data_IF_380173752991
#
_entry.id   IF_380173752991
#
_cell.length_a   1.000
_cell.length_b   1.000
_cell.length_c   1.000
_cell.angle_alpha   90.00
_cell.angle_beta   90.00
_cell.angle_gamma   90.00
#
_symmetry.space_group_name_H-M   'P 1'
#
loop_
_entity.id
_entity.type
_entity.pdbx_description
1 polymer ?
#
# COMPACT_ATOMS: atom_id res chain seq x y z
N UNK A 1 1.08 -10.78 -20.26
CA UNK A 1 1.11 -9.97 -18.83
C UNK A 1 1.98 -10.34 -17.54
N UNK A 2 2.86 -9.96 -17.21
CA UNK A 2 3.63 -10.33 -16.24
C UNK A 2 2.83 -10.88 -14.86
N UNK A 3 2.99 -11.87 -14.24
CA UNK A 3 1.98 -12.49 -12.84
C UNK A 3 2.53 -10.99 -12.03
N UNK A 4 2.09 -10.16 -11.62
CA UNK A 4 2.68 -9.34 -10.85
C UNK A 4 1.70 -9.70 -9.49
N UNK A 5 2.86 -10.75 -8.44
CA UNK A 5 2.11 -10.85 -7.15
C UNK A 5 1.45 -9.84 -6.80
N UNK A 6 -0.13 -10.55 -5.99
CA UNK A 6 -0.80 -9.04 -5.16
C UNK A 6 -0.47 -9.89 -3.37
N UNK A 7 0.16 -8.89 -2.77
CA UNK A 7 -0.15 -9.08 -1.52
C UNK A 7 -0.90 -8.54 -0.72
N UNK A 8 -1.72 -8.87 0.27
CA UNK A 8 -2.30 -8.30 1.45
C UNK A 8 -2.13 -8.12 2.54
N UNK A 9 -1.64 -7.16 3.22
CA UNK A 9 -1.11 -6.62 4.61
C UNK A 9 -2.23 -6.78 5.14
N UNK A 10 -1.92 -7.81 6.35
CA UNK A 10 -3.54 -8.27 7.71
C UNK A 10 -3.13 -8.85 8.80
N UNK A 11 -3.59 -8.36 9.97
CA UNK A 11 -3.26 -9.45 10.74
C UNK A 11 -3.66 -10.67 10.75
N UNK A 12 -3.35 -11.77 11.22
CA UNK A 12 -3.33 -13.06 11.02
C UNK A 12 -5.28 -13.56 11.66
N UNK A 13 -5.42 -12.73 12.67
CA UNK A 13 -6.55 -12.98 13.23
C UNK A 13 -8.02 -12.30 13.07
N UNK A 14 -7.39 -11.09 11.96
CA UNK A 14 -8.49 -10.05 10.99
C UNK A 14 -9.49 -10.22 10.48
N UNK A 15 -10.70 -10.61 11.35
CA UNK A 15 -11.92 -10.45 10.30
C UNK A 15 -12.19 -10.14 8.68
N UNK A 16 -11.68 -8.98 8.21
CA UNK A 16 -10.95 -8.41 7.40
C UNK A 16 -10.46 -9.20 6.45
N UNK A 17 -9.88 -10.15 6.43
CA UNK A 17 -9.02 -11.49 5.95
C UNK A 17 -10.53 -11.84 4.74
N UNK A 18 -11.12 -12.28 5.51
CA UNK A 18 -12.66 -12.84 4.53
C UNK A 18 -13.28 -12.30 4.07
N UNK A 19 -13.62 -10.67 4.27
CA UNK A 19 -13.88 -10.07 3.17
C UNK A 19 -13.47 -9.15 2.39
N UNK A 20 -11.81 -9.52 2.25
CA UNK A 20 -11.34 -8.48 1.02
C UNK A 20 -10.73 -10.04 0.40
N UNK A 21 -10.58 -11.24 0.44
CA UNK A 21 -10.26 -12.22 0.14
C UNK A 21 -11.42 -12.45 -0.86
N UNK A 22 -13.40 -12.88 -0.15
CA UNK A 22 -14.10 -12.55 -1.16
C UNK A 22 -14.17 -11.49 -2.26
N UNK A 23 -13.74 -10.42 -1.76
CA UNK A 23 -14.22 -9.57 -3.05
C UNK A 23 -13.09 -9.73 -3.96
N UNK A 24 -11.49 -10.14 -3.72
CA UNK A 24 -10.46 -10.11 -4.93
C UNK A 24 -11.13 -11.24 -5.61
N UNK A 25 -11.35 -12.40 -4.98
CA UNK A 25 -11.89 -13.63 -5.22
C UNK A 25 -13.06 -13.76 -6.47
N UNK A 26 -14.12 -12.64 -6.28
CA UNK A 26 -15.30 -12.67 -7.03
C UNK A 26 -14.52 -11.28 -8.09
N UNK A 27 -13.49 -11.22 -7.75
CA UNK A 27 -12.77 -10.49 -9.14
C UNK A 27 -11.42 -11.14 -9.95
N UNK A 28 -11.74 -12.32 -9.64
CA UNK A 28 -11.02 -13.51 -10.20
C UNK A 28 -9.49 -12.98 -10.29
N UNK A 29 -9.25 -12.90 -9.03
CA UNK A 29 -7.76 -11.82 -8.66
C UNK A 29 -7.12 -12.73 -7.79
N UNK A 30 -5.53 -13.52 -8.13
CA UNK A 30 -5.07 -14.57 -7.12
C UNK A 30 -4.03 -13.36 -6.27
N UNK A 31 -3.89 -13.78 -4.44
CA UNK A 31 -3.41 -13.12 -3.79
C UNK A 31 -2.78 -13.76 -2.49
N UNK A 32 -1.77 -13.41 -1.76
CA UNK A 32 -1.20 -13.88 -0.91
C UNK A 32 -1.20 -13.20 0.43
N UNK A 33 -1.53 -13.46 1.95
CA UNK A 33 -1.60 -13.04 2.79
C UNK A 33 -0.37 -12.95 2.79
N UNK A 34 0.19 -11.23 3.57
CA UNK A 34 0.89 -11.52 4.37
C UNK A 34 0.75 -10.95 5.72
N UNK A 35 1.49 -11.81 7.09
CA UNK A 35 1.53 -11.46 8.22
C UNK A 35 1.55 -9.97 8.80
N UNK A 36 0.71 -8.79 8.90
CA UNK A 36 1.04 -8.10 9.55
C UNK A 36 1.26 -7.63 10.90
N UNK A 37 2.09 -6.93 11.35
CA UNK A 37 2.78 -6.55 12.84
C UNK A 37 1.54 -6.00 13.85
N UNK A 38 1.29 -6.71 14.76
CA UNK A 38 0.44 -5.80 15.51
C UNK A 38 1.02 -4.84 16.16
N UNK A 39 0.89 -3.41 16.27
CA UNK A 39 2.05 -2.96 16.88
C UNK A 39 1.62 -2.75 18.44
N UNK A 40 0.87 -3.70 19.31
CA UNK A 40 0.60 -3.33 20.83
C UNK A 40 1.77 -4.70 21.20
N UNK A 41 1.46 -5.57 20.43
CA UNK A 41 3.16 -6.34 20.37
C UNK A 41 4.41 -6.21 20.46
N UNK A 42 4.65 -4.98 20.05
CA UNK A 42 5.57 -4.93 19.94
C UNK A 42 6.71 -4.85 20.97
N UNK A 43 8.31 -5.12 21.16
CA UNK A 43 8.79 -5.22 22.37
C UNK A 43 9.25 -3.53 22.82
N UNK A 44 10.18 -3.32 23.82
CA UNK A 44 10.46 -2.44 24.39
C UNK A 44 11.68 -1.93 23.62
N UNK A 45 12.28 -3.03 23.06
CA UNK A 45 13.50 -2.69 22.43
C UNK A 45 13.21 -2.21 21.04
N UNK A 46 12.25 -2.47 20.30
CA UNK A 46 11.52 -2.34 18.97
C UNK A 46 11.01 -0.97 19.02
N UNK A 47 10.54 -0.45 19.85
CA UNK A 47 9.95 0.45 20.20
C UNK A 47 11.21 1.83 20.73
N UNK A 48 11.93 1.43 21.04
CA UNK A 48 13.44 1.60 21.45
C UNK A 48 14.19 2.49 20.12
N UNK A 49 13.30 2.11 19.07
CA UNK A 49 14.39 2.28 17.60
C UNK A 49 13.52 3.63 17.26
N UNK A 50 12.36 4.04 17.70
CA UNK A 50 11.16 4.70 16.82
C UNK A 50 11.38 6.14 16.84
N UNK A 51 11.76 6.85 16.17
CA UNK A 51 11.64 8.55 16.04
C UNK A 51 10.33 9.14 16.27
N UNK A 52 9.92 8.89 17.45
CA UNK A 52 8.72 9.54 18.07
C UNK A 52 8.50 11.24 17.91
N UNK A 53 9.55 11.73 17.02
CA UNK A 53 9.43 13.11 17.11
C UNK A 53 8.78 13.82 15.62
N UNK A 54 10.16 12.41 15.01
CA UNK A 54 10.00 13.08 13.28
C UNK A 54 9.05 13.22 12.44
N UNK A 55 7.80 12.40 12.82
CA UNK A 55 6.63 12.58 12.14
C UNK A 55 5.75 13.97 12.38
N UNK A 56 5.43 14.38 13.76
CA UNK A 56 5.17 15.86 14.22
C UNK A 56 6.33 16.76 13.71
N UNK A 57 7.18 16.58 13.72
CA UNK A 57 8.39 17.95 13.27
C UNK A 57 8.72 18.08 11.98
N UNK A 58 8.16 16.83 11.37
CA UNK A 58 8.51 17.55 9.50
C UNK A 58 7.05 17.58 8.57
N UNK A 59 6.27 16.62 9.35
CA UNK A 59 4.71 16.69 8.60
C UNK A 59 3.44 17.44 8.92
N UNK A 60 3.45 18.63 10.39
CA UNK A 60 2.65 19.13 10.73
C UNK A 60 1.86 18.30 11.77
N UNK A 61 2.26 17.12 12.05
CA UNK A 61 1.24 16.15 12.73
C UNK A 61 1.39 16.65 14.14
N UNK A 62 -0.16 16.19 14.68
CA UNK A 62 -0.15 17.46 16.01
C UNK A 62 0.32 16.13 17.37
N UNK A 63 0.63 14.70 16.74
CA UNK A 63 0.67 13.57 17.42
C UNK A 63 1.78 12.22 17.32
N UNK A 64 2.62 12.10 17.87
CA UNK A 64 3.78 10.79 17.07
C UNK A 64 2.86 10.07 16.85
N UNK A 65 3.00 8.44 15.94
CA UNK A 65 2.60 7.76 15.54
C UNK A 65 1.95 7.19 16.54
N UNK A 66 0.67 6.13 16.50
CA UNK A 66 0.27 5.29 17.60
C UNK A 66 0.80 3.96 17.27
N UNK A 67 0.43 3.18 18.17
CA UNK A 67 1.26 1.37 17.84
C UNK A 67 0.43 0.88 16.89
N UNK A 68 -0.46 1.59 16.58
CA UNK A 68 -1.20 0.90 15.41
C UNK A 68 -0.92 1.07 13.58
N UNK A 69 -0.46 2.53 13.62
CA UNK A 69 0.52 3.27 12.86
C UNK A 69 2.34 2.90 12.42
N UNK A 70 2.14 2.09 13.54
CA UNK A 70 3.69 1.99 13.68
C UNK A 70 3.54 0.52 13.44
N UNK A 71 2.71 -0.20 13.93
CA UNK A 71 2.61 -1.31 13.32
C UNK A 71 2.30 -1.89 11.65
N UNK A 72 1.85 -0.69 11.23
CA UNK A 72 1.41 -0.93 9.81
C UNK A 72 2.80 -0.48 8.95
N UNK A 73 2.87 0.99 9.20
CA UNK A 73 4.84 1.07 8.89
C UNK A 73 5.87 -0.52 8.94
N UNK A 74 5.71 -1.02 9.79
CA UNK A 74 6.45 -1.80 9.86
C UNK A 74 5.88 -3.04 9.45
N UNK A 75 4.99 -3.37 9.23
CA UNK A 75 4.09 -4.44 8.20
C UNK A 75 4.71 -4.44 6.76
N UNK A 76 4.83 -3.03 6.35
CA UNK A 76 5.14 -2.39 4.75
C UNK A 76 6.81 -2.68 4.44
N UNK A 77 7.35 -2.48 5.42
CA UNK A 77 8.88 -2.74 5.97
C UNK A 77 9.30 -3.88 5.95
N UNK A 78 8.60 -4.95 6.35
CA UNK A 78 9.01 -6.23 6.35
C UNK A 78 8.46 -7.37 5.12
N UNK A 79 7.27 -6.52 4.37
CA UNK A 79 6.68 -7.37 3.25
C UNK A 79 7.93 -6.27 2.35
N UNK A 80 8.55 -5.23 1.82
CA UNK A 80 9.66 -4.89 1.33
C UNK A 80 11.05 -5.85 1.35
N UNK A 81 11.07 -6.01 2.44
CA UNK A 81 12.31 -6.90 2.74
C UNK A 81 12.27 -8.76 1.99
N UNK A 82 11.32 -8.59 2.45
CA UNK A 82 10.73 -9.96 2.22
C UNK A 82 10.54 -10.17 0.48
N UNK A 83 10.48 -8.94 -0.37
CA UNK A 83 10.50 -8.78 -1.90
C UNK A 83 11.54 -8.65 -2.20
N UNK A 84 12.56 -8.07 -1.41
CA UNK A 84 13.99 -8.33 -2.16
C UNK A 84 14.96 -9.38 -1.89
N UNK A 85 14.70 -9.81 -0.55
CA UNK A 85 14.93 -11.40 -0.29
C UNK A 85 14.87 -12.66 -1.46
N UNK A 86 13.23 -12.44 -1.92
CA UNK A 86 12.80 -13.54 -2.85
C UNK A 86 13.02 -12.94 -4.52
N UNK A 87 13.80 -11.42 -4.72
CA UNK A 87 14.25 -11.51 -5.73
C UNK A 87 12.85 -11.30 -6.42
N UNK A 88 11.90 -10.89 -5.73
CA UNK A 88 10.17 -10.35 -6.19
C UNK A 88 10.58 -8.86 -7.14
N UNK A 89 10.45 -8.81 -8.62
CA UNK A 89 11.09 -6.73 -9.04
C UNK A 89 9.65 -6.31 -8.89
N UNK A 90 8.44 -6.66 -8.88
CA UNK A 90 7.22 -5.99 -8.77
C UNK A 90 5.70 -6.59 -8.04
N UNK A 91 4.99 -6.43 -7.46
CA UNK A 91 4.45 -6.17 -6.51
C UNK A 91 3.16 -5.53 -6.25
N UNK A 92 1.90 -5.64 -6.21
CA UNK A 92 0.53 -4.81 -5.88
C UNK A 92 0.82 -5.28 -4.29
N UNK A 93 0.61 -4.17 -3.17
CA UNK A 93 0.59 -4.14 -2.07
C UNK A 93 -0.98 -3.50 -1.90
N UNK A 94 -1.75 -4.74 -1.30
CA UNK A 94 -3.07 -3.85 -0.53
C UNK A 94 -3.09 -4.60 0.92
N UNK A 95 -3.77 -3.19 1.73
CA UNK A 95 -4.23 -3.84 3.33
C UNK A 95 -5.59 -4.55 2.96
N UNK A 96 -6.11 -4.71 3.95
CA UNK A 96 -7.49 -6.06 4.51
C UNK A 96 -8.65 -4.60 4.17
N UNK A 97 -8.36 -3.28 4.36
CA UNK A 97 -9.72 -2.64 4.01
C UNK A 97 -9.81 -2.10 2.77
N UNK A 98 -8.91 -2.55 2.12
CA UNK A 98 -8.43 -1.90 0.34
C UNK A 98 -10.22 -2.17 -0.30
N UNK A 99 -10.83 -1.41 -0.80
CA UNK A 99 -11.90 -1.48 -1.68
C UNK A 99 -11.49 -1.02 -2.88
N UNK A 100 -11.72 -2.18 -3.66
CA UNK A 100 -11.63 -2.49 -5.02
C UNK A 100 -12.68 -2.01 -6.12
N UNK A 101 -12.55 -1.44 -7.05
CA UNK A 101 -13.47 -1.05 -8.39
C UNK A 101 -13.13 -2.61 -8.93
N UNK A 102 -14.20 -2.68 -9.42
CA UNK A 102 -14.93 -3.85 -10.46
C UNK A 102 -14.12 -4.01 -11.44
N UNK A 103 -13.58 -3.11 -11.67
CA UNK A 103 -12.94 -2.45 -13.27
C UNK A 103 -11.35 -2.12 -13.07
N UNK A 104 -11.27 -2.76 -11.59
CA UNK A 104 -9.43 -2.69 -10.92
C UNK A 104 -8.20 -3.13 -11.85
N UNK A 105 -8.88 -4.05 -12.75
CA UNK A 105 -7.74 -5.07 -13.85
C UNK A 105 -7.62 -3.96 -14.72
N UNK A 106 -8.60 -3.48 -15.44
CA UNK A 106 -8.82 -2.49 -16.54
C UNK A 106 -7.94 -1.18 -16.25
N UNK A 107 -8.20 -0.54 -15.16
CA UNK A 107 -8.13 0.88 -14.39
C UNK A 107 -6.09 0.61 -14.23
N UNK A 108 -5.53 -0.70 -14.01
CA UNK A 108 -4.44 -0.90 -13.70
C UNK A 108 -3.41 -1.22 -15.03
N UNK A 109 -4.27 -1.70 -16.01
CA UNK A 109 -3.19 -2.02 -16.87
C UNK A 109 -3.27 -0.86 -17.59
N UNK A 110 -4.19 0.41 -17.79
CA UNK A 110 -4.50 1.31 -18.48
C UNK A 110 -3.13 2.14 -17.62
N UNK A 111 -3.13 2.37 -16.29
CA UNK A 111 -2.19 2.66 -15.99
C UNK A 111 -0.93 2.41 -16.07
N UNK A 112 -0.39 1.44 -16.02
CA UNK A 112 0.70 0.56 -16.61
C UNK A 112 1.16 0.88 -18.36
N UNK A 113 0.36 1.15 -18.91
CA UNK A 113 0.60 1.52 -20.21
C UNK A 113 0.67 3.19 -20.09
N UNK A 114 0.55 3.95 -19.22
CA UNK A 114 0.83 5.42 -19.26
C UNK A 114 1.78 6.01 -18.40
N UNK A 115 2.10 5.10 -17.46
CA UNK A 115 3.20 5.34 -16.67
C UNK A 115 4.49 5.36 -17.23
N UNK A 116 5.41 6.63 -16.72
CA UNK A 116 6.80 6.49 -17.11
C UNK A 116 7.47 5.64 -16.54
N UNK A 117 8.24 4.79 -17.48
CA UNK A 117 9.44 3.56 -17.38
C UNK A 117 10.15 3.47 -16.67
N UNK A 118 10.54 4.61 -15.47
CA UNK A 118 11.29 4.94 -14.63
C UNK A 118 10.63 5.49 -13.03
N UNK A 119 9.22 4.97 -13.03
CA UNK A 119 8.24 4.72 -12.00
C UNK A 119 9.22 3.88 -11.03
N UNK A 120 8.90 4.08 -9.44
CA UNK A 120 9.32 2.99 -8.20
C UNK A 120 8.18 2.50 -7.79
N UNK A 121 7.34 3.90 -7.49
CA UNK A 121 6.00 3.58 -6.94
C UNK A 121 4.90 4.23 -7.65
N UNK A 122 3.65 3.53 -7.63
CA UNK A 122 2.97 3.40 -8.34
C UNK A 122 1.58 3.57 -7.14
N UNK A 123 0.90 4.80 -6.63
CA UNK A 123 0.02 4.71 -5.17
C UNK A 123 -1.37 4.46 -6.24
N UNK A 124 -2.30 3.46 -5.77
CA UNK A 124 -3.50 3.41 -6.36
C UNK A 124 -4.66 3.94 -5.78
N UNK A 125 -4.24 4.98 -4.43
CA UNK A 125 -4.95 5.60 -3.87
C UNK A 125 -4.54 6.52 -3.33
N UNK A 126 -5.15 7.79 -3.11
CA UNK A 126 -4.64 8.66 -2.19
C UNK A 126 -4.97 10.09 -1.98
N UNK A 127 -5.66 10.28 -0.76
CA UNK A 127 -6.87 10.98 -0.96
C UNK A 127 -6.24 12.67 -0.86
N UNK A 128 -5.31 13.07 -0.01
CA UNK A 128 -4.85 14.19 -0.99
C UNK A 128 -3.54 14.54 -1.07
N UNK A 129 -3.15 14.72 -2.47
CA UNK A 129 -1.79 14.98 -2.56
C UNK A 129 -1.60 16.31 -3.48
N UNK A 130 -0.47 16.51 -3.52
CA UNK A 130 0.15 17.84 -4.57
C UNK A 130 0.81 16.84 -5.36
N UNK A 131 -0.31 16.95 -6.74
CA UNK A 131 0.28 16.54 -8.02
C UNK A 131 0.58 17.43 -9.04
N UNK A 132 1.80 16.98 -9.92
CA UNK A 132 2.08 18.07 -10.98
C UNK A 132 0.70 18.27 -11.84
N UNK A 133 0.59 19.85 -12.50
CA UNK A 133 -0.46 19.24 -13.38
C UNK A 133 -0.79 18.73 -14.81
N UNK A 134 -1.99 18.15 -15.27
CA UNK A 134 -1.97 17.90 -16.00
C UNK A 134 -2.29 16.61 -15.90
N UNK A 135 -3.13 15.58 -14.93
CA UNK A 135 -3.12 14.89 -14.50
C UNK A 135 -3.48 13.49 -16.24
N UNK A 136 -3.07 12.31 -16.71
CA UNK A 136 -3.61 11.15 -17.82
C UNK A 136 -4.92 11.20 -17.22
N UNK A 137 -5.91 11.26 -17.80
CA UNK A 137 -7.01 10.13 -17.75
C UNK A 137 -6.87 8.66 -18.14
N UNK A 138 -7.55 7.93 -16.88
CA UNK A 138 -7.64 6.53 -16.83
C UNK A 138 -9.36 6.24 -17.39
N UNK A 139 -8.97 4.83 -17.55
CA UNK A 139 -10.92 4.39 -17.60
C UNK A 139 -11.54 4.59 -16.57
N UNK A 140 -12.78 4.25 -16.55
CA UNK A 140 -13.35 4.43 -15.61
C UNK A 140 -13.41 5.96 -14.44
N UNK A 141 -12.95 6.93 -15.04
CA UNK A 141 -12.55 7.93 -14.01
C UNK A 141 -11.69 8.52 -13.40
N UNK A 142 -11.07 7.93 -13.22
CA UNK A 142 -9.64 7.39 -12.42
C UNK A 142 -8.48 8.58 -13.37
N UNK A 143 -7.63 8.98 -12.67
CA UNK A 143 -6.56 9.52 -12.78
C UNK A 143 -5.15 9.39 -13.04
N UNK A 144 -4.16 9.49 -13.58
CA UNK A 144 -2.61 8.55 -13.44
C UNK A 144 -2.13 10.46 -13.09
N UNK A 145 -1.69 10.46 -12.25
CA UNK A 145 -0.83 11.90 -11.94
C UNK A 145 0.79 11.81 -11.53
N UNK A 146 1.33 12.67 -11.35
CA UNK A 146 2.90 12.36 -10.72
C UNK A 146 2.85 13.12 -9.67
N UNK A 147 3.32 11.82 -8.54
CA UNK A 147 3.10 12.60 -7.09
C UNK A 147 4.05 13.54 -6.39
N UNK A 148 3.87 14.73 -5.96
CA UNK A 148 5.01 15.52 -5.46
C UNK A 148 4.81 15.31 -4.21
N UNK A 149 3.88 15.26 -3.07
CA UNK A 149 3.96 15.48 -1.78
C UNK A 149 2.79 14.88 -0.92
N UNK A 150 2.75 14.35 -0.11
CA UNK A 150 1.48 14.61 0.84
C UNK A 150 0.53 15.82 1.14
N UNK A 151 -0.40 15.84 1.11
CA UNK A 151 -0.98 17.66 0.90
C UNK A 151 -0.52 18.26 2.48
#
# INVERSE_FOLDING_TARGET
MMNIPIFIISLVDSPRRKIIAERLNGLGLEFIFFDAVYGKNLSDEDLSKIDYEFYPKNYDARKPLTLGEIGCAMSHIKLYEYLVENNIEQAIVLEDDAILSLYFKEILLDAMSKISPKYEILFLDHGKAKIYPFPKNLVERYRLARYISPS
#
